data_IF_162075573759
#
_entry.id   IF_162075573759
#
_cell.length_a   1.000
_cell.length_b   1.000
_cell.length_c   1.000
_cell.angle_alpha   90.00
_cell.angle_beta   90.00
_cell.angle_gamma   90.00
#
_symmetry.space_group_name_H-M   'P 1'
#
loop_
_entity.id
_entity.type
_entity.pdbx_description
1 polymer ?
#
# COMPACT_ATOMS: atom_id res chain seq x y z
N UNK A 1 11.23 -22.67 -22.61
CA UNK A 1 12.19 -21.29 -22.27
C UNK A 1 13.22 -22.12 -21.82
N UNK A 2 14.50 -21.94 -22.31
CA UNK A 2 15.80 -22.34 -22.13
C UNK A 2 16.19 -23.09 -21.44
N UNK A 3 16.64 -24.26 -20.65
CA UNK A 3 17.43 -24.66 -19.65
C UNK A 3 19.10 -24.26 -19.23
N UNK A 4 19.41 -23.54 -20.51
CA UNK A 4 20.32 -22.32 -20.68
C UNK A 4 20.36 -21.03 -20.59
N UNK A 5 19.34 -20.29 -19.90
CA UNK A 5 18.89 -18.95 -19.27
C UNK A 5 18.77 -19.26 -17.87
N UNK A 6 18.05 -20.28 -17.40
CA UNK A 6 18.02 -21.00 -16.18
C UNK A 6 19.50 -20.74 -15.68
N UNK A 7 20.00 -21.93 -16.18
CA UNK A 7 21.39 -21.95 -15.61
C UNK A 7 22.38 -20.30 -15.23
N UNK A 8 22.07 -19.62 -16.58
CA UNK A 8 22.43 -18.52 -16.90
C UNK A 8 22.14 -17.25 -15.48
N UNK A 9 21.10 -17.43 -15.63
CA UNK A 9 20.43 -16.67 -14.35
C UNK A 9 20.94 -16.82 -12.99
N UNK A 10 21.35 -18.21 -12.81
CA UNK A 10 21.38 -18.99 -11.54
C UNK A 10 23.11 -18.65 -11.30
N UNK A 11 23.88 -18.76 -11.81
CA UNK A 11 25.27 -18.46 -12.19
C UNK A 11 25.58 -16.87 -11.59
N UNK A 12 24.63 -16.05 -12.37
CA UNK A 12 25.01 -14.38 -11.33
C UNK A 12 24.30 -14.27 -10.27
N UNK A 13 23.30 -14.85 -10.13
CA UNK A 13 22.79 -14.86 -8.58
C UNK A 13 23.37 -15.82 -7.41
N UNK A 14 24.39 -16.90 -7.79
CA UNK A 14 24.95 -17.53 -6.54
C UNK A 14 26.23 -16.89 -6.39
N UNK A 15 26.82 -15.50 -6.68
CA UNK A 15 27.84 -15.41 -6.61
C UNK A 15 28.13 -14.32 -5.40
N UNK A 16 27.12 -13.54 -4.93
CA UNK A 16 26.95 -12.75 -4.07
C UNK A 16 27.38 -11.30 -4.23
N UNK A 17 27.90 -11.07 -5.31
CA UNK A 17 28.26 -10.04 -5.66
C UNK A 17 27.76 -8.89 -6.11
N UNK A 18 26.96 -7.81 -5.51
CA UNK A 18 27.08 -6.37 -5.48
C UNK A 18 26.15 -5.63 -7.06
N UNK A 19 25.46 -5.06 -6.72
CA UNK A 19 24.76 -4.08 -7.31
C UNK A 19 26.02 -3.79 -9.05
N UNK A 20 26.82 -3.39 -8.53
CA UNK A 20 27.88 -3.24 -9.83
C UNK A 20 28.15 -4.59 -10.37
N UNK A 21 28.26 -5.34 -10.23
CA UNK A 21 28.33 -6.81 -11.32
C UNK A 21 27.07 -6.84 -12.26
N UNK A 22 25.91 -6.77 -11.52
CA UNK A 22 24.49 -6.76 -12.49
C UNK A 22 25.03 -4.99 -12.94
N UNK A 23 25.17 -4.03 -12.87
CA UNK A 23 25.35 -3.24 -13.88
C UNK A 23 26.67 -3.45 -14.54
N UNK A 24 27.79 -3.52 -14.73
CA UNK A 24 28.39 -3.93 -15.40
C UNK A 24 28.26 -5.02 -16.22
N UNK A 25 27.65 -6.47 -16.16
CA UNK A 25 26.49 -7.17 -16.86
C UNK A 25 26.11 -6.21 -18.04
N UNK A 26 25.27 -5.85 -17.28
CA UNK A 26 23.78 -5.53 -18.20
C UNK A 26 24.68 -4.43 -19.23
N UNK A 27 25.90 -3.71 -18.83
CA UNK A 27 26.74 -2.61 -19.71
C UNK A 27 27.29 -3.67 -20.83
N UNK A 28 27.93 -4.16 -20.35
CA UNK A 28 28.68 -5.47 -21.23
C UNK A 28 28.34 -6.18 -22.50
N UNK A 29 26.80 -6.64 -21.89
CA UNK A 29 26.15 -7.54 -22.60
C UNK A 29 25.03 -6.74 -23.20
N UNK A 30 24.78 -5.56 -23.13
CA UNK A 30 23.40 -4.56 -23.18
C UNK A 30 22.74 -5.01 -24.98
N UNK A 31 23.39 -4.93 -25.83
CA UNK A 31 23.24 -5.22 -27.29
C UNK A 31 23.07 -6.64 -27.55
N UNK A 32 23.41 -7.65 -27.15
CA UNK A 32 23.43 -9.02 -27.17
C UNK A 32 22.10 -9.73 -26.36
N UNK A 33 21.46 -8.80 -25.24
CA UNK A 33 20.61 -9.71 -24.22
C UNK A 33 19.11 -9.03 -25.18
N UNK A 34 18.28 -10.05 -25.14
CA UNK A 34 17.21 -10.58 -25.49
C UNK A 34 16.17 -8.73 -24.70
N UNK A 35 15.24 -8.45 -25.16
CA UNK A 35 14.75 -6.76 -24.61
C UNK A 35 14.06 -7.51 -23.46
N UNK A 36 13.44 -8.73 -23.09
CA UNK A 36 12.82 -9.20 -22.08
C UNK A 36 13.74 -8.84 -20.79
N UNK A 37 15.07 -9.47 -21.47
CA UNK A 37 16.36 -9.65 -20.21
C UNK A 37 16.53 -8.15 -19.60
N UNK A 38 16.87 -7.50 -20.77
CA UNK A 38 17.38 -6.17 -20.35
C UNK A 38 16.35 -5.07 -19.25
N UNK A 39 15.13 -5.36 -20.02
CA UNK A 39 13.69 -4.81 -19.04
C UNK A 39 14.20 -5.72 -17.84
N UNK A 40 14.58 -6.43 -17.26
CA UNK A 40 14.12 -7.58 -16.32
C UNK A 40 15.90 -7.29 -15.12
N UNK A 41 16.92 -7.08 -16.20
CA UNK A 41 18.01 -6.08 -15.23
C UNK A 41 18.11 -5.23 -14.85
N UNK A 42 17.32 -3.83 -16.21
CA UNK A 42 16.95 -2.74 -15.16
C UNK A 42 16.06 -2.19 -14.29
N UNK A 43 15.00 -3.21 -14.46
CA UNK A 43 14.30 -3.10 -13.06
C UNK A 43 14.88 -3.45 -11.70
N UNK A 44 15.70 -4.64 -11.34
CA UNK A 44 16.77 -5.09 -10.80
C UNK A 44 17.62 -4.33 -9.91
N UNK A 45 18.15 -3.18 -10.97
CA UNK A 45 18.72 -2.07 -10.69
C UNK A 45 18.15 -0.98 -10.05
N UNK A 46 17.03 -0.43 -10.46
CA UNK A 46 16.03 0.34 -10.02
C UNK A 46 15.83 -0.58 -8.38
N UNK A 47 14.84 -0.97 -8.23
CA UNK A 47 14.47 -1.94 -7.23
C UNK A 47 15.99 -1.99 -6.18
N UNK A 48 17.18 -2.22 -6.16
CA UNK A 48 17.88 -2.14 -5.52
C UNK A 48 17.90 -0.55 -4.81
N UNK A 49 17.77 0.23 -5.18
CA UNK A 49 18.25 1.69 -4.85
C UNK A 49 16.53 1.85 -4.16
N UNK A 50 15.52 1.72 -4.70
CA UNK A 50 13.85 2.11 -4.96
C UNK A 50 13.62 1.07 -3.18
N UNK A 51 13.85 0.25 -2.91
CA UNK A 51 12.96 -0.29 -1.55
C UNK A 51 14.08 -0.11 -0.41
N UNK A 52 15.20 0.19 -0.41
CA UNK A 52 15.90 0.71 0.57
C UNK A 52 15.17 2.52 0.97
N UNK A 53 15.19 3.01 -0.09
CA UNK A 53 15.17 4.36 -0.05
C UNK A 53 13.25 4.52 0.66
N UNK A 54 12.18 3.63 -0.24
CA UNK A 54 11.22 3.73 0.93
C UNK A 54 11.07 3.19 1.84
N UNK A 55 11.49 2.03 2.20
CA UNK A 55 11.66 1.35 3.64
C UNK A 55 12.46 2.65 4.92
N UNK A 56 13.27 3.12 4.37
CA UNK A 56 13.45 4.45 5.35
C UNK A 56 12.73 6.04 5.47
N UNK A 57 12.26 5.90 4.54
CA UNK A 57 11.05 6.89 4.27
C UNK A 57 9.61 6.81 5.08
N UNK A 58 9.16 5.64 4.50
CA UNK A 58 8.10 5.23 4.98
C UNK A 58 7.91 4.72 6.33
N UNK A 59 8.93 4.15 6.80
CA UNK A 59 9.00 3.85 8.33
C UNK A 59 8.78 5.18 9.15
N UNK A 60 9.81 6.10 8.25
CA UNK A 60 9.60 7.20 9.16
C UNK A 60 8.37 8.47 9.37
N UNK A 61 7.85 8.25 7.96
CA UNK A 61 7.08 9.32 7.78
C UNK A 61 5.10 8.56 8.55
N UNK A 62 5.42 7.31 8.44
CA UNK A 62 4.49 6.49 9.43
C UNK A 62 4.58 6.86 10.35
N UNK A 63 5.55 6.47 11.45
CA UNK A 63 5.60 6.67 12.64
C UNK A 63 5.13 8.19 13.05
N UNK A 64 5.84 9.09 12.46
CA UNK A 64 5.75 10.43 12.66
C UNK A 64 3.94 10.55 12.34
N UNK A 65 2.96 10.17 11.53
CA UNK A 65 1.33 10.23 11.38
C UNK A 65 1.27 9.61 12.76
N UNK A 66 1.46 8.16 13.30
CA UNK A 66 0.85 7.40 14.54
C UNK A 66 1.26 8.53 15.68
N UNK A 67 2.19 9.09 15.70
CA UNK A 67 2.61 10.34 16.82
C UNK A 67 1.96 11.59 17.01
N UNK A 68 1.88 11.91 15.57
CA UNK A 68 1.27 13.38 15.55
C UNK A 68 -0.23 13.73 15.49
N UNK A 69 -0.53 12.61 14.87
CA UNK A 69 -2.27 12.72 14.41
C UNK A 69 -2.88 12.45 16.25
N UNK A 70 -2.52 11.28 16.75
CA UNK A 70 -3.63 11.45 18.11
C UNK A 70 -3.67 12.70 19.01
N UNK A 71 -2.53 13.40 19.00
CA UNK A 71 -2.38 14.76 19.42
C UNK A 71 -3.10 15.95 19.06
N UNK A 72 -4.87 15.42 18.64
CA UNK A 72 -5.57 15.93 17.90
C UNK A 72 -5.93 17.30 17.24
N UNK A 73 -3.93 18.35 17.08
CA UNK A 73 -3.87 19.36 16.61
C UNK A 73 -3.74 19.50 15.36
N UNK A 74 -4.21 18.52 14.45
CA UNK A 74 -4.08 18.47 13.04
C UNK A 74 -5.27 18.91 12.41
N UNK A 75 -6.55 19.23 13.13
CA UNK A 75 -7.73 20.37 12.75
C UNK A 75 -8.96 18.79 11.67
N UNK A 76 -8.33 17.72 12.41
CA UNK A 76 -9.59 16.70 11.82
C UNK A 76 -10.19 16.12 13.22
N UNK A 77 -11.71 15.41 12.71
CA UNK A 77 -12.09 15.11 14.02
C UNK A 77 -11.96 13.44 14.48
N UNK A 78 -12.10 13.27 15.34
CA UNK A 78 -11.53 12.52 16.27
C UNK A 78 -11.71 10.93 15.65
N UNK A 79 -13.26 10.83 15.12
CA UNK A 79 -13.33 9.90 13.86
C UNK A 79 -12.44 9.31 13.27
N UNK A 80 -11.86 10.65 12.07
CA UNK A 80 -11.15 10.55 11.29
C UNK A 80 -9.53 10.01 11.74
N UNK A 81 -9.40 11.04 12.43
CA UNK A 81 -8.03 10.29 13.27
C UNK A 81 -7.99 9.08 13.71
N UNK A 82 -8.48 8.40 14.14
CA UNK A 82 -8.94 7.12 14.39
C UNK A 82 -8.61 6.00 12.77
N UNK A 83 -9.27 5.96 12.10
CA UNK A 83 -8.61 5.58 10.68
C UNK A 83 -7.27 6.32 10.14
N UNK A 84 -7.02 7.30 9.89
CA UNK A 84 -5.88 8.34 9.45
C UNK A 84 -4.57 7.12 10.30
N UNK A 85 -4.56 6.60 12.22
CA UNK A 85 -3.85 5.96 12.30
C UNK A 85 -3.46 4.93 12.00
N UNK A 86 -4.59 4.64 11.67
CA UNK A 86 -4.74 2.73 12.01
C UNK A 86 -4.56 2.48 10.58
N UNK A 87 -4.78 3.03 9.52
CA UNK A 87 -3.96 2.87 8.16
C UNK A 87 -2.49 3.11 8.07
N UNK A 88 -2.05 4.54 8.83
CA UNK A 88 -0.38 4.91 9.03
C UNK A 88 0.24 3.59 10.06
N UNK A 89 -0.52 2.41 10.46
CA UNK A 89 -0.01 1.35 11.85
C UNK A 89 0.50 0.00 10.81
N UNK A 90 -0.77 -0.09 9.99
CA UNK A 90 -0.59 -1.13 9.13
C UNK A 90 0.26 -0.66 7.85
N UNK A 91 -0.02 0.31 7.09
CA UNK A 91 1.38 0.75 6.21
C UNK A 91 2.70 0.62 6.88
N UNK A 92 2.98 1.03 8.00
CA UNK A 92 4.38 0.74 8.82
C UNK A 92 4.28 -0.58 8.91
N UNK A 93 3.36 -1.67 8.96
CA UNK A 93 3.47 -3.31 9.24
C UNK A 93 3.78 -3.32 7.83
N UNK A 94 3.35 -2.91 6.90
CA UNK A 94 3.68 -3.60 5.33
C UNK A 94 5.00 -3.34 5.27
N UNK A 95 5.12 -2.30 5.14
CA UNK A 95 7.07 -1.71 4.99
C UNK A 95 7.86 -2.74 6.07
N UNK A 96 7.38 -2.86 6.79
CA UNK A 96 8.23 -3.64 8.25
C UNK A 96 8.52 -5.26 7.29
N UNK A 97 7.39 -5.96 6.85
CA UNK A 97 7.22 -7.23 6.64
C UNK A 97 7.40 -7.30 5.05
N UNK A 98 7.13 -6.84 4.37
CA UNK A 98 7.49 -6.76 3.10
C UNK A 98 9.12 -6.05 1.95
N UNK A 99 9.05 -4.72 3.02
CA UNK A 99 10.47 -4.11 2.49
C UNK A 99 11.55 -4.82 3.12
N UNK A 100 11.42 -4.13 5.09
CA UNK A 100 12.52 -5.14 5.40
C UNK A 100 12.99 -6.18 5.79
N UNK A 101 11.81 -7.03 5.92
CA UNK A 101 11.84 -8.56 6.11
C UNK A 101 12.15 -9.50 4.88
N UNK A 102 11.50 -8.81 3.83
CA UNK A 102 11.69 -9.85 2.09
C UNK A 102 12.07 -9.28 1.30
N UNK A 103 11.40 -8.10 0.54
CA UNK A 103 12.50 -7.27 -0.44
C UNK A 103 14.08 -6.85 -0.25
N UNK A 104 14.50 -5.97 0.71
CA UNK A 104 15.69 -5.60 1.12
C UNK A 104 16.61 -6.81 1.02
N UNK A 105 16.73 -7.60 2.08
CA UNK A 105 17.20 -9.36 1.77
C UNK A 105 17.31 -9.91 0.73
N UNK A 106 16.41 -10.41 -0.29
CA UNK A 106 16.32 -10.64 -1.48
C UNK A 106 17.58 -10.08 -2.25
N UNK A 107 17.56 -8.69 -2.36
CA UNK A 107 17.87 -7.68 -3.48
C UNK A 107 19.71 -7.88 -3.02
N UNK A 108 19.85 -7.48 -2.13
CA UNK A 108 20.93 -7.59 -1.50
C UNK A 108 21.83 -8.82 -0.90
N UNK A 109 21.10 -9.86 -1.02
CA UNK A 109 21.37 -11.35 -1.07
C UNK A 109 22.10 -11.54 0.44
N UNK A 110 21.12 -10.73 1.89
CA UNK A 110 21.54 -10.76 2.97
C UNK A 110 20.74 -11.99 3.99
N UNK A 111 21.48 -13.07 4.30
CA UNK A 111 20.67 -14.14 4.93
C UNK A 111 19.84 -13.71 6.31
N UNK A 112 18.90 -13.95 6.71
CA UNK A 112 18.21 -13.25 7.84
C UNK A 112 17.65 -15.30 8.46
N UNK A 113 19.14 -15.23 8.87
CA UNK A 113 19.00 -17.10 9.33
C UNK A 113 17.41 -17.58 10.42
N UNK A 114 16.86 -16.70 11.00
CA UNK A 114 15.20 -17.06 11.30
C UNK A 114 13.82 -16.86 10.59
N UNK A 115 14.58 -16.34 9.37
CA UNK A 115 13.31 -16.33 8.45
C UNK A 115 13.19 -17.29 7.76
N UNK A 116 14.52 -18.48 7.97
CA UNK A 116 14.36 -19.55 6.99
C UNK A 116 13.80 -20.78 7.79
N UNK A 117 13.46 -20.37 8.95
CA UNK A 117 12.02 -21.31 9.23
C UNK A 117 11.45 -21.74 9.01
N UNK A 118 10.06 -22.72 8.49
CA UNK A 118 9.64 -22.95 7.88
C UNK A 118 8.08 -22.24 8.25
N UNK A 119 8.16 -22.60 9.73
CA UNK A 119 7.12 -22.37 10.37
C UNK A 119 7.21 -20.18 10.61
N UNK A 120 8.25 -19.53 10.59
CA UNK A 120 8.65 -17.86 10.23
C UNK A 120 8.23 -17.95 8.85
N UNK A 121 8.27 -18.32 7.97
CA UNK A 121 7.71 -17.80 6.45
C UNK A 121 6.33 -18.11 6.41
N UNK A 122 5.58 -19.45 6.99
CA UNK A 122 3.89 -19.09 7.04
C UNK A 122 3.50 -17.99 8.03
N UNK A 123 3.94 -17.74 9.01
CA UNK A 123 3.43 -17.35 9.66
C UNK A 123 3.76 -15.90 9.16
N UNK A 124 4.93 -15.17 8.39
CA UNK A 124 5.12 -13.85 7.92
C UNK A 124 4.37 -13.37 6.52
N UNK A 125 3.53 -14.82 6.16
CA UNK A 125 3.18 -14.42 4.71
C UNK A 125 1.53 -13.93 5.68
N UNK A 126 1.03 -14.86 6.66
CA UNK A 126 -0.26 -14.59 7.10
C UNK A 126 -0.19 -13.30 7.72
N UNK A 127 0.92 -12.89 8.09
CA UNK A 127 1.07 -11.33 8.78
C UNK A 127 1.35 -9.98 7.70
N UNK A 128 1.67 -10.90 6.13
CA UNK A 128 1.87 -9.70 5.57
C UNK A 128 1.20 -9.54 4.70
N UNK A 129 -0.20 -10.89 4.24
CA UNK A 129 -1.38 -10.80 3.63
C UNK A 129 -2.50 -9.76 4.52
N UNK A 130 -2.52 -9.94 6.04
CA UNK A 130 -3.32 -9.50 6.77
C UNK A 130 -3.09 -7.98 7.16
N UNK A 131 -1.50 -7.70 7.26
CA UNK A 131 -1.88 -5.94 7.40
C UNK A 131 -2.08 -5.61 5.96
N UNK A 132 -1.33 -6.19 4.47
CA UNK A 132 -1.72 -5.72 3.51
C UNK A 132 -3.29 -5.52 3.18
N UNK A 133 -4.43 -6.42 3.43
CA UNK A 133 -5.81 -6.35 3.53
C UNK A 133 -6.52 -5.35 4.72
N UNK A 134 -5.38 -5.27 5.64
CA UNK A 134 -5.80 -4.41 6.66
C UNK A 134 -5.88 -2.88 5.80
N UNK A 135 -5.08 -2.43 5.80
CA UNK A 135 -4.84 -1.39 4.65
C UNK A 135 -5.26 -1.06 3.68
N UNK A 136 -5.69 -1.87 2.99
CA UNK A 136 -6.93 -1.81 1.63
C UNK A 136 -8.38 -1.52 2.50
N UNK A 137 -8.67 -2.50 3.00
CA UNK A 137 -10.67 -2.44 3.55
C UNK A 137 -10.20 -0.98 4.81
N UNK A 138 -9.02 -0.90 5.15
CA UNK A 138 -8.98 0.69 6.07
C UNK A 138 -9.33 2.06 5.33
N UNK A 139 -8.64 1.77 4.08
CA UNK A 139 -9.15 3.05 2.96
C UNK A 139 -10.41 2.93 2.26
N UNK A 140 -11.08 1.63 2.47
CA UNK A 140 -12.28 1.47 1.83
C UNK A 140 -13.44 2.26 3.24
N UNK A 141 -13.33 1.74 4.34
CA UNK A 141 -13.72 1.82 5.79
C UNK A 141 -13.47 3.68 6.28
N UNK A 142 -12.81 4.41 6.07
CA UNK A 142 -12.06 5.97 5.71
C UNK A 142 -13.51 6.05 4.70
N UNK A 143 -13.26 5.87 3.64
CA UNK A 143 -13.78 6.36 2.25
C UNK A 143 -15.62 6.65 2.54
N UNK A 144 -15.92 5.12 3.22
CA UNK A 144 -17.38 4.83 3.52
C UNK A 144 -17.62 5.88 4.61
N UNK A 145 -16.58 6.44 5.87
CA UNK A 145 -17.36 7.10 6.56
C UNK A 145 -17.43 8.62 5.87
N UNK A 146 -16.32 8.95 5.17
CA UNK A 146 -16.42 10.49 4.63
C UNK A 146 -17.63 10.63 3.53
N UNK A 147 -18.07 9.46 2.98
CA UNK A 147 -19.46 9.67 2.21
C UNK A 147 -20.35 9.34 3.35
N UNK A 148 -20.16 9.10 4.25
CA UNK A 148 -21.44 9.24 5.27
C UNK A 148 -22.00 10.64 5.72
N UNK A 149 -20.44 11.03 6.25
CA UNK A 149 -20.02 12.36 6.79
C UNK A 149 -20.21 13.55 5.87
N UNK A 150 -20.61 13.42 4.29
CA UNK A 150 -20.79 14.72 3.50
C UNK A 150 -21.96 14.04 2.94
N UNK A 151 -22.50 12.81 2.30
CA UNK A 151 -24.11 12.76 1.58
C UNK A 151 -24.73 12.71 2.88
N UNK A 152 -24.73 11.76 4.22
CA UNK A 152 -25.91 11.20 4.93
C UNK A 152 -25.66 12.18 5.77
N UNK A 153 -25.69 13.50 6.42
CA UNK A 153 -25.81 14.49 7.88
C UNK A 153 -26.60 14.29 8.58
N UNK A 154 -27.56 13.33 8.64
CA UNK A 154 -28.62 13.12 9.52
C UNK A 154 -27.85 11.47 10.16
N UNK A 155 -27.53 10.92 9.57
CA UNK A 155 -26.96 9.85 10.27
C UNK A 155 -25.50 10.11 10.71
N UNK A 156 -24.28 11.25 10.29
CA UNK A 156 -23.31 11.41 10.43
C UNK A 156 -22.92 10.95 11.89
N UNK A 157 -23.61 12.00 13.08
CA UNK A 157 -23.83 12.10 14.43
C UNK A 157 -24.14 10.52 15.08
N UNK A 158 -24.75 9.83 14.37
CA UNK A 158 -24.87 8.29 14.70
C UNK A 158 -23.57 6.98 13.99
N UNK A 159 -23.11 7.36 13.13
CA UNK A 159 -22.22 6.66 12.44
C UNK A 159 -20.99 7.19 12.56
N UNK A 160 -20.62 8.27 12.33
CA UNK A 160 -19.18 8.67 12.17
C UNK A 160 -18.89 9.10 13.63
N UNK A 161 -18.59 8.47 14.21
CA UNK A 161 -18.33 8.20 15.88
C UNK A 161 -16.83 7.57 16.21
N UNK A 162 -16.22 7.85 17.57
CA UNK A 162 -14.97 7.60 17.56
C UNK A 162 -15.20 5.69 17.86
N UNK A 163 -16.01 5.91 18.56
CA UNK A 163 -16.37 4.31 19.18
C UNK A 163 -16.69 3.44 17.32
N UNK A 164 -17.53 3.34 16.84
CA UNK A 164 -18.24 3.30 15.56
C UNK A 164 -16.79 2.83 14.69
N UNK A 165 -15.72 3.55 14.43
CA UNK A 165 -14.63 3.58 13.80
C UNK A 165 -13.93 2.81 14.29
N UNK A 166 -13.26 2.25 16.21
CA UNK A 166 -12.75 1.60 16.75
C UNK A 166 -14.06 0.25 16.27
N UNK A 167 -14.69 -0.13 16.14
CA UNK A 167 -15.84 -1.34 16.38
C UNK A 167 -14.95 -2.21 14.65
N UNK A 168 -15.19 -0.93 13.74
CA UNK A 168 -15.40 -0.94 12.50
C UNK A 168 -13.60 -1.56 11.91
N UNK A 169 -13.09 -0.76 12.81
CA UNK A 169 -11.42 -1.36 12.73
C UNK A 169 -10.79 -2.75 13.11
N UNK A 170 -11.87 -2.87 14.01
CA UNK A 170 -11.44 -4.05 14.74
C UNK A 170 -11.77 -5.36 14.02
N UNK A 171 -12.54 -5.08 13.85
CA UNK A 171 -13.80 -6.13 12.88
C UNK A 171 -12.95 -6.61 11.83
N UNK A 172 -12.67 -5.43 10.93
CA UNK A 172 -12.02 -5.78 9.53
C UNK A 172 -10.35 -6.12 10.17
N UNK A 173 -9.74 -6.30 10.98
CA UNK A 173 -8.72 -6.50 11.75
C UNK A 173 -8.56 -8.08 11.85
N UNK A 174 -9.86 -8.42 12.70
CA UNK A 174 -9.91 -10.11 12.66
C UNK A 174 -10.48 -10.49 11.75
N UNK A 175 -11.35 -10.19 10.50
CA UNK A 175 -11.64 -10.97 9.42
C UNK A 175 -10.44 -10.86 8.28
N UNK A 176 -9.75 -9.89 8.02
CA UNK A 176 -8.92 -9.88 7.95
C UNK A 176 -7.12 -11.00 8.27
N UNK A 177 -7.36 -11.63 9.31
CA UNK A 177 -6.72 -12.04 9.81
C UNK A 177 -7.12 -13.73 9.32
N UNK A 178 -8.63 -13.80 9.81
CA UNK A 178 -9.21 -14.91 9.63
C UNK A 178 -9.10 -15.38 8.20
N UNK A 179 -9.26 -14.54 7.30
CA UNK A 179 -8.95 -14.47 5.79
C UNK A 179 -7.79 -14.95 5.54
N UNK A 180 -6.71 -15.07 5.95
CA UNK A 180 -5.11 -15.64 5.53
C UNK A 180 -4.94 -16.32 6.40
N UNK A 181 -5.63 -16.87 6.76
CA UNK A 181 -4.92 -18.17 7.48
C UNK A 181 -4.92 -19.03 6.51
N UNK A 182 -5.31 -19.18 5.68
CA UNK A 182 -5.48 -20.07 4.37
C UNK A 182 -3.46 -20.29 4.06
N UNK A 183 -2.78 -19.25 4.10
CA UNK A 183 -1.71 -19.10 3.28
C UNK A 183 -0.78 -20.04 4.07
N UNK A 184 -1.02 -20.14 5.42
CA UNK A 184 0.12 -21.38 6.82
C UNK A 184 0.26 -22.99 5.86
N UNK A 185 -1.56 -22.88 4.73
CA UNK A 185 -1.46 -24.40 4.31
C UNK A 185 -0.67 -24.10 2.72
N UNK A 186 -1.08 -23.64 2.14
CA UNK A 186 -0.70 -23.29 0.41
C UNK A 186 1.27 -23.17 0.69
N UNK A 187 2.24 -22.07 1.44
CA UNK A 187 3.40 -22.21 1.47
C UNK A 187 3.99 -23.19 2.46
N UNK A 188 4.94 -24.15 1.31
CA UNK A 188 5.83 -25.40 1.85
C UNK A 188 7.21 -24.09 2.03
N UNK A 189 7.80 -24.50 3.24
CA UNK A 189 8.80 -23.87 3.61
C UNK A 189 10.22 -25.08 2.42
N UNK A 190 10.38 -24.88 1.02
CA UNK A 190 11.41 -25.45 0.34
C UNK A 190 13.09 -24.76 1.01
N UNK A 191 13.68 -25.74 1.71
CA UNK A 191 14.91 -25.16 1.81
C UNK A 191 15.50 -25.79 0.76
N UNK A 192 15.74 -25.43 -0.45
CA UNK A 192 17.10 -25.32 -1.17
C UNK A 192 18.06 -24.41 -0.77
N UNK A 193 19.19 -25.04 -0.22
CA UNK A 193 20.33 -24.09 -0.13
C UNK A 193 20.79 -23.33 -0.77
N UNK A 194 20.52 -22.98 -2.08
CA UNK A 194 20.22 -21.93 -3.02
C UNK A 194 20.35 -20.56 -2.57
N UNK A 195 21.03 -19.59 -1.37
CA UNK A 195 21.84 -18.70 -1.64
C UNK A 195 20.79 -17.41 -1.75
N UNK A 196 19.46 -17.62 -1.93
CA UNK A 196 18.25 -17.18 -1.31
C UNK A 196 17.39 -16.81 -0.10
N UNK A 197 17.66 -15.25 0.24
CA UNK A 197 17.11 -14.99 1.65
C UNK A 197 16.08 -15.38 2.56
N UNK A 198 14.90 -15.61 1.41
CA UNK A 198 13.79 -15.73 1.50
C UNK A 198 12.80 -17.03 0.43
N UNK A 199 12.42 -17.84 1.41
CA UNK A 199 11.64 -18.82 0.36
C UNK A 199 10.54 -19.73 1.11
N UNK A 200 9.00 -18.71 0.70
CA UNK A 200 8.27 -19.41 0.94
C UNK A 200 7.72 -19.23 -0.63
N UNK A 201 7.75 -20.44 -1.50
CA UNK A 201 6.84 -20.42 -2.78
C UNK A 201 5.32 -21.31 -2.22
N UNK A 202 4.64 -21.50 -3.20
CA UNK A 202 3.65 -22.12 -3.65
C UNK A 202 4.16 -23.67 -4.15
N UNK A 203 3.81 -24.66 -3.25
CA UNK A 203 4.26 -25.99 -4.38
C UNK A 203 3.26 -26.12 -6.08
N UNK A 204 4.19 -26.97 -6.44
CA UNK A 204 3.55 -27.36 -7.55
C UNK A 204 2.73 -28.03 -7.50
N UNK A 205 2.03 -28.73 -6.61
CA UNK A 205 0.78 -29.65 -6.42
C UNK A 205 -0.32 -28.47 -5.92
N UNK A 206 0.05 -27.58 -5.22
CA UNK A 206 -0.82 -26.30 -4.51
C UNK A 206 -1.37 -25.51 -6.36
N UNK A 207 -0.16 -25.18 -6.94
CA UNK A 207 -0.78 -24.55 -8.24
C UNK A 207 -1.39 -25.42 -8.91
N UNK A 208 -1.56 -26.79 -9.38
CA UNK A 208 -2.10 -27.61 -10.06
C UNK A 208 -3.35 -28.18 -9.76
N UNK A 209 -3.67 -27.54 -8.45
CA UNK A 209 -5.06 -27.98 -7.65
C UNK A 209 -6.13 -26.56 -8.32
N UNK A 210 -7.06 -27.62 -8.84
CA UNK A 210 -8.21 -26.35 -8.69
C UNK A 210 -8.61 -25.76 -7.71
N UNK A 211 -8.56 -26.76 -6.78
CA UNK A 211 -9.13 -26.05 -5.19
C UNK A 211 -8.71 -24.73 -4.73
N UNK A 212 -7.10 -25.12 -4.90
CA UNK A 212 -6.49 -23.94 -4.64
C UNK A 212 -6.00 -22.51 -5.23
N UNK A 213 -6.85 -22.86 -6.72
CA UNK A 213 -6.75 -21.78 -7.54
C UNK A 213 -7.87 -20.75 -7.17
N UNK A 214 -8.73 -21.45 -6.93
CA UNK A 214 -10.21 -21.15 -6.78
C UNK A 214 -9.81 -19.81 -5.80
N UNK A 215 -9.04 -20.81 -4.74
CA UNK A 215 -9.16 -19.96 -3.33
C UNK A 215 -8.53 -18.87 -3.48
N UNK A 216 -7.11 -18.80 -4.25
CA UNK A 216 -6.17 -18.13 -4.39
C UNK A 216 -7.32 -17.12 -5.20
N UNK A 217 -7.83 -16.76 -6.13
CA UNK A 217 -8.25 -16.47 -7.10
C UNK A 217 -9.51 -15.30 -6.24
N UNK A 218 -10.16 -16.23 -5.19
CA UNK A 218 -11.16 -15.37 -4.86
C UNK A 218 -10.72 -14.30 -3.57
N UNK A 219 -9.14 -14.87 -3.42
CA UNK A 219 -8.40 -14.07 -2.25
C UNK A 219 -8.59 -12.58 -3.54
N UNK A 220 -7.75 -12.43 -4.00
CA UNK A 220 -7.35 -11.59 -5.31
C UNK A 220 -8.91 -10.76 -6.01
N UNK A 221 -10.15 -11.62 -5.92
CA UNK A 221 -11.31 -10.96 -5.71
C UNK A 221 -11.43 -9.82 -4.70
N UNK A 222 -11.38 -10.61 -3.33
CA UNK A 222 -11.86 -10.01 -2.00
C UNK A 222 -11.08 -9.19 -2.01
N UNK A 223 -9.56 -9.09 -2.77
CA UNK A 223 -8.54 -7.73 -2.34
C UNK A 223 -7.62 -7.84 -3.50
N UNK A 224 -7.45 -7.02 -4.20
CA UNK A 224 -7.97 -5.88 -3.98
C UNK A 224 -8.99 -5.48 -5.04
N UNK A 225 -9.67 -6.36 -5.50
CA UNK A 225 -10.96 -5.91 -6.76
C UNK A 225 -11.82 -4.79 -6.07
N UNK A 226 -12.79 -5.79 -4.83
CA UNK A 226 -13.82 -5.49 -4.32
C UNK A 226 -13.62 -3.78 -3.79
N UNK A 227 -12.86 -4.04 -3.15
CA UNK A 227 -12.24 -2.75 -2.56
C UNK A 227 -12.07 -1.28 -3.76
N UNK A 228 -11.02 -1.79 -4.88
CA UNK A 228 -11.61 -1.02 -6.23
C UNK A 228 -12.53 -0.67 -5.92
N UNK A 229 -13.58 -1.39 -6.86
CA UNK A 229 -15.12 -1.18 -7.13
C UNK A 229 -16.12 -0.47 -6.33
N UNK A 230 -15.55 -0.67 -4.57
CA UNK A 230 -16.25 0.12 -3.54
C UNK A 230 -15.97 1.62 -3.76
N UNK A 231 -14.68 1.69 -3.51
CA UNK A 231 -13.88 3.06 -3.21
C UNK A 231 -14.29 3.98 -4.92
N UNK A 232 -14.56 3.56 -5.98
CA UNK A 232 -15.05 4.28 -7.32
C UNK A 232 -16.69 4.35 -7.30
N UNK A 233 -17.23 3.67 -6.80
CA UNK A 233 -18.62 3.72 -6.37
C UNK A 233 -18.86 5.04 -5.13
N UNK A 234 -18.70 4.55 -4.74
CA UNK A 234 -18.33 5.86 -3.41
C UNK A 234 -18.40 7.03 -3.04
N UNK A 235 -16.87 7.19 -4.53
CA UNK A 235 -16.30 8.17 -4.82
C UNK A 235 -17.19 8.97 -5.91
N UNK A 236 -17.43 8.45 -6.91
CA UNK A 236 -18.60 8.60 -7.76
C UNK A 236 -20.02 9.22 -7.47
N UNK A 237 -20.45 8.86 -6.13
CA UNK A 237 -21.76 9.10 -5.63
C UNK A 237 -21.58 10.46 -4.94
N UNK A 238 -20.19 9.91 -4.39
CA UNK A 238 -19.79 11.71 -3.58
C UNK A 238 -20.19 12.76 -4.32
N UNK A 239 -19.48 12.55 -5.65
CA UNK A 239 -18.72 13.70 -6.43
C UNK A 239 -20.06 14.00 -7.08
N UNK A 240 -21.14 13.26 -7.28
CA UNK A 240 -22.79 13.53 -7.93
C UNK A 240 -23.51 14.46 -6.99
N UNK A 241 -23.16 13.93 -5.92
CA UNK A 241 -24.15 14.67 -4.01
C UNK A 241 -23.68 15.79 -4.32
N UNK A 242 -22.54 16.18 -4.55
CA UNK A 242 -21.68 17.41 -3.98
C UNK A 242 -22.02 18.38 -5.30
N UNK A 243 -21.67 17.99 -6.62
CA UNK A 243 -22.09 18.72 -7.75
C UNK A 243 -23.79 19.11 -7.79
N UNK A 244 -24.75 18.46 -7.01
CA UNK A 244 -25.60 18.36 -6.84
C UNK A 244 -26.69 19.36 -6.39
N UNK A 245 -25.69 19.58 -4.80
CA UNK A 245 -25.59 20.52 -3.78
C UNK A 245 -25.38 21.68 -4.32
N UNK A 246 -23.90 21.67 -5.01
CA UNK A 246 -23.28 22.91 -5.56
C UNK A 246 -24.65 24.05 -6.46
N UNK A 247 -24.66 23.24 -7.22
CA UNK A 247 -25.77 23.73 -8.52
C UNK A 247 -27.02 24.35 -7.72
N UNK A 248 -27.99 23.83 -7.17
CA UNK A 248 -29.01 24.40 -5.86
C UNK A 248 -28.79 24.88 -5.85
N UNK A 249 -27.31 25.44 -4.30
CA UNK A 249 -26.61 26.38 -4.11
C UNK A 249 -26.99 27.97 -5.12
N UNK A 250 -26.36 27.83 -6.18
CA UNK A 250 -25.59 28.30 -6.98
C UNK A 250 -27.15 29.05 -7.53
N UNK A 251 -27.90 28.23 -7.51
CA UNK A 251 -29.41 28.56 -8.10
C UNK A 251 -30.43 29.74 -7.00
N UNK A 252 -30.34 29.12 -5.69
CA UNK A 252 -30.75 29.99 -4.89
C UNK A 252 -29.53 31.49 -4.16
N UNK A 253 -28.67 31.47 -4.48
CA UNK A 253 -27.95 32.43 -4.24
C UNK A 253 -28.03 33.64 -5.61
N UNK A 254 -27.99 33.36 -6.77
CA UNK A 254 -28.41 33.82 -7.75
C UNK A 254 -29.58 34.98 -7.54
N UNK A 255 -30.50 35.15 -6.35
CA UNK A 255 -31.05 36.10 -6.02
C UNK A 255 -31.25 36.61 -4.85
N UNK A 256 -29.94 36.69 -4.37
CA UNK A 256 -29.51 37.47 -3.09
C UNK A 256 -27.86 37.96 -3.00
N UNK A 257 -27.22 39.22 -4.16
CA UNK A 257 -26.25 39.66 -3.70
C UNK A 257 -26.09 39.73 -2.26
N UNK A 258 -24.79 39.31 -0.88
CA UNK A 258 -24.42 39.74 -0.17
C UNK A 258 -23.51 38.97 -0.11
N UNK A 259 -22.12 39.91 -0.12
CA UNK A 259 -20.75 38.72 0.60
C UNK A 259 -21.23 38.51 1.85
N UNK A 260 -20.84 36.98 1.78
CA UNK A 260 -21.51 36.21 3.19
C UNK A 260 -19.82 35.78 3.32
N UNK A 261 -19.50 36.08 4.44
CA UNK A 261 -17.28 36.07 5.44
C UNK A 261 -17.73 34.34 5.00
N UNK A 262 -16.38 34.07 5.31
CA UNK A 262 -15.90 32.50 4.56
C UNK A 262 -16.41 31.77 5.97
N UNK A 263 -17.28 31.22 6.02
CA UNK A 263 -18.46 30.06 7.30
C UNK A 263 -16.48 29.09 7.39
N UNK A 264 -15.97 29.18 8.21
CA UNK A 264 -15.08 28.31 8.94
C UNK A 264 -15.86 26.68 8.79
N UNK A 265 -16.52 26.00 9.02
CA UNK A 265 -17.60 25.10 8.84
C UNK A 265 -17.80 24.92 7.55
N UNK A 266 -17.42 25.44 6.51
CA UNK A 266 -17.46 25.43 4.51
C UNK A 266 -15.57 25.03 4.30
N UNK A 267 -15.12 25.92 5.02
CA UNK A 267 -13.69 25.46 5.08
C UNK A 267 -13.06 23.62 5.13
N UNK A 268 -13.75 23.52 6.89
CA UNK A 268 -13.26 22.18 7.00
C UNK A 268 -14.52 21.02 6.39
N UNK A 269 -15.01 20.97 5.56
CA UNK A 269 -15.85 20.37 4.72
C UNK A 269 -15.37 20.44 3.84
N UNK A 270 -14.48 21.57 2.89
CA UNK A 270 -13.73 21.49 1.47
C UNK A 270 -12.69 20.41 1.81
N UNK A 271 -12.18 20.45 3.08
CA UNK A 271 -10.48 19.68 3.37
C UNK A 271 -10.92 18.69 3.48
N UNK A 272 -12.20 18.00 4.04
CA UNK A 272 -12.42 16.32 4.40
C UNK A 272 -12.78 16.47 2.71
N UNK A 273 -13.31 17.06 1.99
CA UNK A 273 -13.73 16.44 0.88
C UNK A 273 -12.92 16.05 -0.11
N UNK A 274 -11.38 17.15 0.14
CA UNK A 274 -10.15 17.11 -1.13
C UNK A 274 -9.35 16.04 0.01
N UNK A 275 -9.46 15.24 0.89
CA UNK A 275 -8.64 14.66 1.60
C UNK A 275 -9.11 12.99 1.71
N UNK A 276 -10.65 13.32 1.00
CA UNK A 276 -11.37 12.05 0.70
C UNK A 276 -10.81 11.88 -0.92
N UNK A 277 -11.11 12.46 -2.19
CA UNK A 277 -10.36 12.33 -3.07
C UNK A 277 -8.93 11.53 -3.56
N UNK A 278 -7.88 12.58 -2.26
CA UNK A 278 -6.85 12.76 -2.81
C UNK A 278 -6.08 10.99 -1.92
N UNK A 279 -6.77 10.69 -1.19
CA UNK A 279 -6.46 8.62 -0.31
C UNK A 279 -7.20 8.12 -1.21
N UNK A 280 -8.42 8.10 -2.12
CA UNK A 280 -8.60 7.27 -2.76
C UNK A 280 -8.45 7.20 -4.16
N UNK A 281 -7.88 8.65 -4.47
CA UNK A 281 -7.23 8.56 -6.01
C UNK A 281 -5.74 7.98 -6.09
N UNK A 282 -5.39 8.12 -4.98
CA UNK A 282 -3.94 7.52 -4.60
C UNK A 282 -4.14 5.88 -4.88
N UNK A 283 -4.72 5.64 -3.96
CA UNK A 283 -5.02 4.23 -3.77
C UNK A 283 -5.62 3.50 -5.39
N UNK A 284 -6.63 4.34 -6.10
CA UNK A 284 -6.65 3.77 -7.41
C UNK A 284 -5.53 3.85 -8.31
N UNK A 285 -4.99 5.13 -8.61
CA UNK A 285 -3.97 5.05 -9.02
C UNK A 285 -2.62 4.08 -9.02
N UNK A 286 -2.22 3.70 -7.84
CA UNK A 286 -0.89 2.91 -7.29
C UNK A 286 -1.17 1.38 -6.98
N UNK A 287 -2.85 0.97 -7.05
CA UNK A 287 -2.75 -0.20 -6.83
C UNK A 287 -3.50 -1.20 -8.24
N UNK A 288 -3.94 -0.26 -9.27
CA UNK A 288 -4.55 -0.62 -10.20
C UNK A 288 -3.83 -1.45 -11.23
N UNK A 289 -2.03 -1.24 -11.25
CA UNK A 289 -1.85 -2.28 -12.09
C UNK A 289 -1.25 -3.54 -11.46
N UNK A 290 -0.77 -3.25 -10.32
CA UNK A 290 -1.17 -4.68 -9.19
C UNK A 290 -2.14 -5.64 -9.50
N UNK A 291 -3.62 -4.79 -9.32
CA UNK A 291 -4.89 -5.35 -9.44
C UNK A 291 -5.36 -6.30 -11.00
N UNK A 292 -4.74 -6.00 -11.53
CA UNK A 292 -5.09 -6.17 -13.24
C UNK A 292 -4.07 -7.07 -13.71
N UNK A 293 -2.99 -6.97 -13.69
CA UNK A 293 -1.76 -8.15 -13.45
C UNK A 293 -2.04 -9.46 -12.42
N UNK A 294 -2.55 -9.34 -10.81
CA UNK A 294 -3.01 -10.59 -9.90
C UNK A 294 -4.32 -11.32 -10.59
N UNK A 295 -5.49 -10.41 -11.16
CA UNK A 295 -6.47 -11.37 -11.64
C UNK A 295 -5.58 -12.02 -12.99
N UNK A 296 -5.42 -11.29 -14.14
CA UNK A 296 -5.13 -12.03 -15.58
C UNK A 296 -3.97 -13.43 -14.92
N UNK A 297 -2.85 -12.89 -14.39
CA UNK A 297 -2.22 -14.26 -13.55
C UNK A 297 -3.25 -15.09 -12.68
N UNK A 298 -4.38 -15.01 -12.52
CA UNK A 298 -4.68 -15.80 -11.87
C UNK A 298 -6.18 -16.77 -12.72
N UNK A 299 -6.51 -15.52 -13.85
CA UNK A 299 -7.36 -16.34 -14.80
C UNK A 299 -6.53 -17.36 -16.03
N UNK A 300 -5.20 -17.55 -16.06
CA UNK A 300 -4.10 -18.08 -16.54
C UNK A 300 -3.81 -19.78 -15.88
N UNK A 301 -3.99 -19.16 -14.56
CA UNK A 301 -3.89 -20.30 -13.64
C UNK A 301 -5.20 -20.96 -13.52
N UNK A 302 -6.31 -20.39 -14.29
CA UNK A 302 -7.43 -21.23 -14.00
C UNK A 302 -7.55 -22.02 -15.21
N UNK A 303 -7.03 -21.77 -16.45
CA UNK A 303 -7.19 -22.51 -17.77
C UNK A 303 -7.69 -21.51 -18.48
N UNK A 304 -7.98 -20.25 -18.33
CA UNK A 304 -8.21 -19.36 -19.26
C UNK A 304 -7.09 -19.17 -20.19
N UNK A 305 -7.36 -19.16 -21.90
CA UNK A 305 -6.51 -18.13 -22.71
C UNK A 305 -6.30 -17.22 -21.97
N UNK A 306 -4.79 -16.65 -21.87
CA UNK A 306 -4.53 -15.50 -21.91
C UNK A 306 -3.19 -15.07 -22.19
N UNK A 307 -3.16 -13.72 -22.92
CA UNK A 307 -2.60 -13.33 -23.26
C UNK A 307 -0.59 -12.96 -22.28
N UNK A 308 0.04 -13.74 -22.56
CA UNK A 308 1.33 -13.22 -21.86
C UNK A 308 1.48 -12.41 -21.37
N UNK A 309 1.72 -11.79 -20.16
CA UNK A 309 2.16 -10.45 -19.40
C UNK A 309 3.40 -10.36 -19.22
N UNK A 310 3.95 -9.64 -19.55
CA UNK A 310 5.33 -9.53 -19.28
C UNK A 310 5.65 -9.30 -17.53
N UNK A 311 7.08 -10.33 -17.03
CA UNK A 311 6.95 -10.09 -15.34
C UNK A 311 7.33 -8.66 -15.13
N UNK A 312 7.83 -7.72 -16.00
CA UNK A 312 7.77 -5.94 -15.24
C UNK A 312 6.72 -5.66 -15.10
N UNK A 313 5.94 -6.16 -15.09
CA UNK A 313 4.16 -5.31 -14.94
C UNK A 313 4.37 -5.62 -13.93
N UNK A 314 4.29 -7.00 -13.41
CA UNK A 314 4.00 -7.63 -11.67
C UNK A 314 4.95 -6.40 -11.16
N UNK A 315 6.67 -6.56 -11.51
CA UNK A 315 7.85 -5.96 -10.88
C UNK A 315 6.97 -4.12 -10.13
N UNK A 316 6.62 -3.54 -11.69
CA UNK A 316 5.85 -2.18 -11.24
C UNK A 316 4.57 -1.99 -10.75
N UNK A 317 4.04 -2.99 -10.48
CA UNK A 317 2.60 -3.49 -9.84
C UNK A 317 2.96 -3.70 -8.66
N UNK A 318 3.75 -4.30 -7.74
CA UNK A 318 4.30 -4.20 -6.85
C UNK A 318 4.85 -2.75 -6.26
N UNK A 319 6.22 -2.36 -6.86
CA UNK A 319 6.52 -0.92 -6.81
C UNK A 319 5.46 0.28 -6.54
N UNK A 320 4.31 0.24 -7.25
CA UNK A 320 3.35 1.38 -6.88
C UNK A 320 3.22 0.73 -5.62
N UNK A 321 2.64 -0.72 -5.15
CA UNK A 321 1.40 -0.73 -4.48
C UNK A 321 2.54 -0.72 -2.92
N UNK A 322 3.75 -0.90 -2.65
CA UNK A 322 4.48 -0.30 -1.74
C UNK A 322 4.68 0.91 -1.08
N UNK A 323 4.77 1.42 -2.58
CA UNK A 323 4.90 2.97 -2.99
C UNK A 323 3.43 4.22 -1.96
N UNK A 324 2.39 3.14 -2.33
CA UNK A 324 0.95 3.80 -1.79
C UNK A 324 1.11 3.71 -0.09
N UNK A 325 2.14 3.00 0.73
CA UNK A 325 1.92 2.75 1.90
C UNK A 325 2.96 4.12 2.48
N UNK A 326 3.74 4.68 1.62
CA UNK A 326 4.51 5.99 2.04
C UNK A 326 3.82 6.73 1.60
N UNK A 327 2.80 7.51 0.95
CA UNK A 327 2.03 8.48 0.31
C UNK A 327 1.35 9.12 1.34
N UNK A 328 0.62 8.51 1.93
CA UNK A 328 -0.35 8.89 2.91
C UNK A 328 -0.12 9.87 3.78
N UNK A 329 0.85 9.46 4.45
CA UNK A 329 1.48 10.73 5.17
C UNK A 329 1.85 11.76 4.54
N UNK A 330 2.38 12.01 3.05
CA UNK A 330 2.36 13.58 2.24
C UNK A 330 0.86 13.88 2.17
N UNK A 331 0.08 12.98 1.73
CA UNK A 331 -1.55 13.79 1.29
C UNK A 331 -1.93 14.39 2.77
N UNK A 332 -2.14 13.71 3.93
CA UNK A 332 -2.07 14.28 5.14
C UNK A 332 -1.44 15.85 5.42
N UNK A 333 -0.25 15.90 4.65
CA UNK A 333 0.75 17.41 4.91
C UNK A 333 0.19 17.90 3.96
N UNK A 334 0.32 17.94 2.61
CA UNK A 334 -0.88 18.62 1.54
C UNK A 334 -2.23 18.67 2.02
N UNK A 335 -2.84 17.60 2.54
CA UNK A 335 -4.51 18.54 2.84
C UNK A 335 -5.02 19.10 3.50
N UNK A 336 -3.65 19.00 4.99
CA UNK A 336 -4.16 19.70 6.10
C UNK A 336 -2.97 20.84 6.63
N UNK A 337 -3.78 22.09 6.31
CA UNK A 337 -2.70 22.63 6.95
C UNK A 337 -2.02 23.03 8.24
N UNK A 338 -3.26 22.14 9.18
CA UNK A 338 -2.46 22.48 10.67
C UNK A 338 -1.61 21.19 11.05
N UNK A 339 -2.16 20.31 10.16
CA UNK A 339 -1.01 19.27 10.39
C UNK A 339 0.16 19.35 9.60
N UNK A 340 0.08 20.15 8.42
CA UNK A 340 1.61 19.98 7.83
C UNK A 340 2.30 21.25 8.75
N UNK A 341 1.88 22.01 9.22
CA UNK A 341 2.81 22.80 10.58
C UNK A 341 2.56 22.02 11.46
N UNK A 342 2.49 20.91 12.09
CA UNK A 342 3.39 19.78 13.27
C UNK A 342 4.12 19.06 12.63
N UNK A 343 3.97 18.55 11.76
CA UNK A 343 5.08 17.91 11.19
C UNK A 343 6.38 18.65 10.47
N UNK A 344 6.16 19.89 10.27
CA UNK A 344 7.27 20.93 10.15
C UNK A 344 8.33 21.17 11.61
N UNK A 345 7.33 21.38 12.76
CA UNK A 345 7.26 21.37 13.92
C UNK A 345 8.21 20.05 14.69
N UNK A 346 7.84 19.24 14.27
CA UNK A 346 8.90 17.66 14.74
C UNK A 346 10.00 17.41 14.29
N UNK A 347 9.47 17.92 12.47
CA UNK A 347 11.07 17.70 12.14
C UNK A 347 12.31 18.61 12.33
N UNK A 348 11.80 20.02 13.20
CA UNK A 348 12.69 20.96 13.53
C UNK A 348 13.25 20.47 14.74
N UNK A 349 12.29 19.56 15.32
CA UNK A 349 12.99 19.43 17.00
C UNK A 349 14.25 18.83 17.08
N UNK A 350 14.41 17.85 16.84
CA UNK A 350 16.39 17.22 16.81
C UNK A 350 17.04 18.07 16.17
N UNK A 351 17.13 19.46 15.16
CA UNK A 351 17.98 20.61 14.82
C UNK A 351 17.74 21.18 15.75
N UNK A 352 16.56 21.92 16.71
CA UNK A 352 16.88 22.46 17.77
C UNK A 352 17.59 21.89 19.18
N UNK A 353 17.16 20.68 18.97
CA UNK A 353 17.99 20.05 20.34
C UNK A 353 19.55 19.78 20.00
N UNK A 354 20.30 19.41 18.98
CA UNK A 354 21.42 19.58 18.16
C UNK A 354 22.17 20.82 18.62
N UNK A 355 21.40 22.10 18.21
CA UNK A 355 22.14 23.48 18.54
C UNK A 355 21.42 24.16 20.15
N UNK A 356 20.65 23.24 20.65
CA UNK A 356 21.10 23.58 22.52
C UNK A 356 21.81 23.07 23.08
N UNK A 357 22.62 21.86 22.65
CA UNK A 357 23.55 21.26 23.11
C UNK A 357 24.85 21.66 22.53
N UNK A 358 25.06 22.04 21.40
CA UNK A 358 26.03 23.71 21.03
C UNK A 358 26.16 24.16 21.48
N UNK A 359 25.43 24.96 21.70
CA UNK A 359 25.34 26.32 22.69
C UNK A 359 25.43 25.72 23.90
N UNK A 360 25.57 24.93 24.55
CA UNK A 360 26.30 24.90 26.24
C UNK A 360 27.47 23.92 26.51
#
# INVERSE_FOLDING_TARGET
>A
MDQNLKKMDWNVTTNGKSFILYFNYLVAHYEELPFVLRMRYAFRIIQYIYYPVLAVVGFAVNILSIVILPRGKCGVSRCVTRYLVAMAATDLLVIILDLILRHIPIHYQKELHFVRSFRVCNIHAILLQAATDCSVWFTVSFTFDRFMAICCQKLKTKYCTERTAAVVLGTVTLLSGFKNIFWYFILTGFYTLANMPWFCYITDDVLNSPVWAAIIFLHYILTPCIPFALILLLNTVTARRIILASRARRQLRGASSGDCPSDPEMASRRNSIILLFVISGNFILLWAVFMVNSIWTQMYFLGYDSVYIPFYVMDIGLMLQVLSCCTNTAIYAMTQTKCRQQFKNVGKYPFTLILKLIKR
#
